data_IF_901790679576
#
_entry.id   IF_901790679576
#
_cell.length_a   1.000
_cell.length_b   1.000
_cell.length_c   1.000
_cell.angle_alpha   90.00
_cell.angle_beta   90.00
_cell.angle_gamma   90.00
#
_symmetry.space_group_name_H-M   'P 1'
#
loop_
_entity.id
_entity.type
_entity.pdbx_description
1 polymer ?
#
# COMPACT_ATOMS: atom_id res chain seq x y z
N UNK A 1 11.62 3.62 15.35
CA UNK A 1 12.79 3.18 15.19
C UNK A 1 12.23 1.85 14.26
N UNK A 2 13.14 1.75 13.26
CA UNK A 2 12.57 0.82 12.29
C UNK A 2 13.96 -0.52 12.32
N UNK A 3 14.12 -1.54 12.10
CA UNK A 3 15.13 -2.33 12.38
C UNK A 3 14.83 -3.90 11.09
N UNK A 4 15.61 -3.93 10.24
CA UNK A 4 16.00 -5.35 9.15
C UNK A 4 17.43 -5.96 10.17
N UNK A 5 17.50 -7.36 9.28
CA UNK A 5 18.47 -7.82 9.48
C UNK A 5 20.21 -7.30 9.86
N UNK A 6 20.81 -6.16 9.12
CA UNK A 6 21.78 -5.78 9.40
C UNK A 6 21.62 -4.11 9.53
N UNK A 7 20.68 -3.57 9.43
CA UNK A 7 20.03 -1.80 9.61
C UNK A 7 19.27 -1.63 10.53
N UNK A 8 19.80 -0.44 11.22
CA UNK A 8 18.57 0.38 12.56
C UNK A 8 18.59 1.69 11.92
N UNK A 9 17.46 2.09 11.56
CA UNK A 9 16.85 3.25 10.95
C UNK A 9 16.05 4.02 12.31
N UNK A 10 16.75 5.07 12.51
CA UNK A 10 16.46 5.85 13.79
C UNK A 10 16.40 7.65 13.46
N UNK A 11 15.24 8.37 13.88
CA UNK A 11 15.79 9.93 13.70
C UNK A 11 16.84 10.29 13.42
N UNK A 12 17.59 11.19 12.79
CA UNK A 12 18.91 12.00 12.64
C UNK A 12 18.45 12.87 13.84
N UNK A 13 19.49 13.09 14.24
CA UNK A 13 20.11 14.47 15.65
C UNK A 13 20.89 15.35 15.20
N UNK A 14 20.66 15.80 16.09
CA UNK A 14 21.88 17.23 15.76
C UNK A 14 23.69 16.85 15.59
N UNK A 15 23.72 15.42 16.49
CA UNK A 15 25.26 15.29 16.14
C UNK A 15 25.41 14.57 15.26
N UNK A 16 24.65 13.87 14.45
CA UNK A 16 24.83 13.17 13.37
C UNK A 16 24.97 14.18 11.73
N UNK A 17 25.52 15.30 12.32
CA UNK A 17 25.95 16.44 11.29
C UNK A 17 27.56 16.16 10.57
N UNK A 18 28.22 15.97 11.06
CA UNK A 18 29.62 15.16 10.49
C UNK A 18 29.47 13.36 9.67
N UNK A 19 28.54 12.57 10.28
CA UNK A 19 28.37 11.74 9.45
C UNK A 19 27.39 11.98 8.38
N UNK A 20 27.00 13.09 7.78
CA UNK A 20 25.91 13.32 6.89
C UNK A 20 26.98 14.46 5.86
N UNK A 21 27.90 15.33 6.38
CA UNK A 21 29.15 15.81 5.86
C UNK A 21 29.68 14.80 4.64
N UNK A 22 29.95 13.08 5.51
CA UNK A 22 30.32 12.21 4.66
C UNK A 22 29.69 11.68 3.31
N UNK A 23 28.27 12.27 3.07
CA UNK A 23 27.88 11.78 2.47
C UNK A 23 27.36 13.10 1.60
N UNK A 24 26.61 14.08 1.65
CA UNK A 24 26.24 15.26 1.33
C UNK A 24 27.82 15.98 0.55
N UNK A 25 28.82 16.30 1.04
CA UNK A 25 29.83 16.40 0.91
C UNK A 25 30.66 16.10 -0.01
N UNK A 26 30.31 14.83 -0.30
CA UNK A 26 30.87 13.79 -1.24
C UNK A 26 30.61 14.00 -2.72
N UNK A 27 31.98 14.58 -3.61
CA UNK A 27 30.79 15.04 -5.20
C UNK A 27 30.57 13.79 -6.12
N UNK A 28 31.06 12.43 -5.06
CA UNK A 28 30.64 11.15 -6.35
C UNK A 28 29.39 10.84 -5.67
N UNK A 29 28.87 10.93 -4.57
CA UNK A 29 27.90 10.51 -3.81
C UNK A 29 26.92 11.66 -4.32
N UNK A 30 27.25 12.93 -4.54
CA UNK A 30 26.27 14.07 -4.73
C UNK A 30 25.70 13.86 -6.80
N UNK A 31 26.57 13.19 -7.21
CA UNK A 31 26.38 13.41 -8.62
C UNK A 31 25.07 13.71 -9.18
N UNK A 32 24.12 13.04 -8.72
CA UNK A 32 22.78 13.31 -8.92
C UNK A 32 22.31 14.45 -8.64
N UNK A 33 23.00 15.51 -7.77
CA UNK A 33 22.39 16.45 -6.72
C UNK A 33 22.79 17.72 -7.61
N UNK A 34 23.71 17.69 -8.60
CA UNK A 34 23.84 18.89 -9.11
C UNK A 34 25.47 19.73 -8.61
N UNK A 35 26.01 18.59 -7.06
CA UNK A 35 27.16 18.82 -6.58
C UNK A 35 26.81 18.62 -5.22
N UNK A 36 27.93 18.43 -4.66
CA UNK A 36 28.54 18.33 -3.05
C UNK A 36 27.60 19.99 -2.17
N UNK A 37 27.59 19.48 -1.44
CA UNK A 37 26.77 20.54 -0.47
C UNK A 37 28.19 21.25 0.36
N UNK A 38 27.77 22.50 0.78
CA UNK A 38 28.57 23.07 1.69
C UNK A 38 28.34 23.08 3.13
N UNK A 39 28.87 23.15 4.17
CA UNK A 39 28.12 22.88 5.81
C UNK A 39 26.94 23.35 6.04
N UNK A 40 26.72 24.91 5.26
CA UNK A 40 25.73 25.41 5.31
C UNK A 40 24.31 24.36 5.13
N UNK A 41 24.56 24.07 3.64
CA UNK A 41 23.35 23.34 2.81
C UNK A 41 23.18 22.13 3.92
N UNK A 42 24.13 21.17 4.50
CA UNK A 42 24.27 20.38 5.02
C UNK A 42 23.15 20.39 6.10
N UNK A 43 23.49 21.95 6.89
CA UNK A 43 22.95 22.00 8.18
C UNK A 43 21.73 22.45 7.87
N UNK A 44 21.34 23.28 6.91
CA UNK A 44 19.83 23.56 6.42
C UNK A 44 19.12 21.83 5.88
N UNK A 45 19.73 20.99 5.47
CA UNK A 45 19.19 19.52 5.20
C UNK A 45 18.74 18.96 6.48
N UNK A 46 19.95 18.71 7.47
CA UNK A 46 19.40 18.35 8.86
C UNK A 46 17.75 18.92 9.35
N UNK A 47 18.52 19.98 9.74
CA UNK A 47 17.11 21.19 9.76
C UNK A 47 15.83 20.70 9.44
N UNK A 48 16.42 20.61 8.12
CA UNK A 48 14.71 19.97 6.94
C UNK A 48 14.49 18.91 7.75
N UNK A 49 15.03 17.64 7.84
CA UNK A 49 14.31 16.22 8.47
C UNK A 49 14.30 16.35 9.67
N UNK A 50 14.61 16.78 10.65
CA UNK A 50 14.33 17.48 12.20
C UNK A 50 12.88 17.73 12.10
N UNK A 51 12.74 19.08 10.95
CA UNK A 51 11.52 19.56 10.83
C UNK A 51 10.09 18.37 10.20
N UNK A 52 10.67 17.76 9.54
CA UNK A 52 9.74 16.68 9.18
C UNK A 52 9.24 15.91 9.84
N UNK A 53 9.69 15.29 10.88
CA UNK A 53 9.53 14.24 12.12
C UNK A 53 8.22 15.27 12.85
N UNK A 54 8.51 16.70 13.07
CA UNK A 54 7.31 16.83 13.96
C UNK A 54 6.18 17.08 12.99
N UNK A 55 6.44 18.25 11.85
CA UNK A 55 5.18 18.15 11.01
C UNK A 55 4.15 16.91 10.47
N UNK A 56 5.21 16.12 9.90
CA UNK A 56 4.87 14.98 9.25
C UNK A 56 4.98 13.70 10.14
N UNK A 57 5.51 13.77 10.95
CA UNK A 57 5.91 12.16 11.18
C UNK A 57 7.02 11.33 11.00
N UNK A 58 7.21 11.75 9.80
CA UNK A 58 8.22 10.79 8.76
C UNK A 58 9.22 11.86 8.33
N UNK A 59 10.66 10.87 7.84
CA UNK A 59 11.92 11.73 7.29
C UNK A 59 12.71 10.46 7.02
N UNK A 60 13.74 11.30 6.39
CA UNK A 60 15.13 10.40 6.02
C UNK A 60 15.67 10.32 7.39
N UNK A 61 15.73 8.53 7.76
CA UNK A 61 15.72 8.49 9.13
C UNK A 61 17.47 8.19 8.55
N UNK A 62 18.69 8.58 9.80
CA UNK A 62 20.20 7.46 9.94
C UNK A 62 19.86 6.14 9.83
N UNK A 63 20.77 5.37 9.04
CA UNK A 63 20.96 3.97 8.88
C UNK A 63 22.08 3.99 9.54
N UNK A 64 21.98 3.30 10.42
CA UNK A 64 23.22 2.59 11.15
C UNK A 64 23.24 0.81 11.35
N UNK A 65 24.49 0.61 10.78
CA UNK A 65 25.04 -0.65 10.98
C UNK A 65 25.16 -1.82 11.89
N UNK A 66 24.14 -2.60 12.08
CA UNK A 66 24.25 -3.49 13.51
C UNK A 66 25.48 -4.01 13.76
N UNK A 67 26.54 -4.29 13.00
CA UNK A 67 27.31 -4.85 12.98
C UNK A 67 28.53 -4.07 14.18
N UNK A 68 28.82 -2.69 13.53
CA UNK A 68 29.67 -1.66 13.84
C UNK A 68 29.19 -0.55 14.75
N UNK A 69 27.56 -0.28 14.61
CA UNK A 69 27.30 0.79 14.59
C UNK A 69 27.45 2.21 13.78
N UNK A 70 28.32 1.95 12.97
CA UNK A 70 28.34 2.78 11.79
C UNK A 70 27.20 3.78 11.08
N UNK A 71 27.32 4.84 11.16
CA UNK A 71 26.33 5.40 10.11
C UNK A 71 26.91 5.61 8.90
N UNK A 72 25.96 4.50 8.13
CA UNK A 72 26.33 4.62 6.64
C UNK A 72 25.35 4.79 5.36
N UNK A 73 24.18 6.26 6.37
CA UNK A 73 23.20 6.63 5.11
C UNK A 73 22.01 7.16 5.96
N UNK A 74 20.79 7.45 5.23
CA UNK A 74 20.06 7.75 5.18
C UNK A 74 18.91 7.37 4.57
N UNK A 75 17.65 6.82 5.14
CA UNK A 75 16.76 6.34 4.03
C UNK A 75 15.19 6.71 4.88
N UNK A 76 14.60 7.31 4.19
CA UNK A 76 13.20 7.31 4.40
C UNK A 76 11.83 7.82 3.56
N UNK A 77 10.95 8.00 4.47
CA UNK A 77 9.75 8.54 3.67
C UNK A 77 9.54 9.89 3.97
N UNK A 78 9.48 10.60 2.87
CA UNK A 78 9.40 12.43 3.16
C UNK A 78 7.82 12.46 1.85
N UNK A 79 7.24 13.38 2.51
CA UNK A 79 6.44 14.52 1.25
C UNK A 79 7.17 15.12 0.00
N UNK A 80 6.62 14.61 -0.91
CA UNK A 80 7.15 15.11 -1.88
C UNK A 80 6.44 15.82 -2.88
N UNK A 81 6.08 16.90 -3.26
CA UNK A 81 5.40 17.98 -4.51
C UNK A 81 5.68 17.04 -5.80
N UNK A 82 4.72 16.39 -6.67
CA UNK A 82 4.69 15.60 -8.02
C UNK A 82 3.68 16.32 -8.40
N UNK A 83 3.89 17.10 -9.73
CA UNK A 83 2.67 17.78 -10.44
C UNK A 83 1.41 18.74 -9.33
N UNK A 84 0.23 18.83 -9.25
CA UNK A 84 -0.53 19.74 -8.43
C UNK A 84 -0.23 18.86 -7.10
N UNK A 85 -0.23 17.41 -6.48
CA UNK A 85 -0.32 16.71 -5.70
C UNK A 85 0.59 16.63 -4.69
N UNK A 86 0.90 16.37 -3.43
CA UNK A 86 1.76 15.97 -2.72
C UNK A 86 1.78 14.15 -2.76
N UNK A 87 3.24 13.11 -2.98
CA UNK A 87 3.00 11.80 -2.79
C UNK A 87 4.27 11.45 -1.85
N UNK A 88 4.35 10.34 -1.32
CA UNK A 88 4.75 9.90 -0.25
C UNK A 88 5.91 9.33 -0.67
N UNK A 89 7.60 9.62 -1.13
CA UNK A 89 8.67 8.92 -1.69
C UNK A 89 9.79 8.43 -0.33
N UNK A 90 10.34 7.71 -0.99
CA UNK A 90 10.87 6.45 -0.48
C UNK A 90 12.46 7.22 -0.90
N UNK A 91 13.32 7.45 -0.62
CA UNK A 91 14.31 8.28 -0.28
C UNK A 91 15.82 7.69 0.05
N UNK A 92 16.57 7.40 -0.39
CA UNK A 92 18.12 6.88 0.04
C UNK A 92 19.16 7.46 -0.52
N UNK A 93 20.25 7.81 0.85
CA UNK A 93 21.51 8.36 -0.05
C UNK A 93 22.67 7.34 0.83
N UNK A 94 23.92 7.08 0.62
CA UNK A 94 24.61 6.22 1.32
C UNK A 94 26.10 6.69 0.93
N UNK A 95 27.07 6.57 2.43
CA UNK A 95 28.56 6.84 1.57
C UNK A 95 28.91 5.89 1.11
N UNK A 96 29.78 6.15 -0.14
CA UNK A 96 30.47 5.32 -1.13
C UNK A 96 30.71 4.41 -0.40
N UNK A 97 31.77 4.25 0.57
CA UNK A 97 32.34 2.80 1.39
C UNK A 97 31.07 1.71 1.52
N UNK A 98 29.90 2.18 1.21
CA UNK A 98 28.96 1.23 1.67
C UNK A 98 28.59 0.77 0.32
N UNK A 99 28.58 0.76 -0.81
CA UNK A 99 27.89 0.41 -2.09
C UNK A 99 27.90 -0.83 -2.15
N UNK A 100 27.37 -1.23 -3.28
CA UNK A 100 27.20 -2.77 -3.44
C UNK A 100 27.46 -3.86 -2.60
N UNK A 101 26.87 -3.34 -1.55
CA UNK A 101 26.85 -4.29 -0.34
C UNK A 101 24.88 -4.66 0.07
N UNK A 102 24.42 -4.07 -1.08
CA UNK A 102 22.93 -4.60 -0.32
C UNK A 102 22.30 -3.80 0.16
N UNK A 103 22.50 -2.63 1.05
CA UNK A 103 21.84 -1.84 2.25
C UNK A 103 21.02 -1.04 1.93
N UNK A 104 21.48 0.07 0.84
CA UNK A 104 19.88 1.00 -0.01
C UNK A 104 18.86 -0.06 -0.26
N UNK A 105 18.95 -0.96 -0.94
CA UNK A 105 17.71 -1.97 -1.07
C UNK A 105 17.20 -2.27 0.13
N UNK A 106 17.51 -2.60 1.23
CA UNK A 106 17.36 -3.47 2.42
C UNK A 106 16.25 -2.64 3.46
N UNK A 107 17.10 -1.09 3.53
CA UNK A 107 16.73 -0.16 3.73
C UNK A 107 15.66 0.26 3.22
N UNK A 108 15.45 0.61 2.04
CA UNK A 108 14.30 0.65 0.80
C UNK A 108 13.28 -0.04 1.29
N UNK A 109 13.50 -1.12 1.33
CA UNK A 109 12.16 -2.07 1.44
C UNK A 109 11.66 -2.10 2.96
N UNK A 110 12.42 -1.68 4.26
CA UNK A 110 12.15 -1.71 5.42
C UNK A 110 11.23 -0.24 5.69
N UNK A 111 11.28 0.80 4.60
CA UNK A 111 10.86 2.05 4.12
C UNK A 111 9.28 1.42 4.04
N UNK A 112 9.47 0.69 2.95
CA UNK A 112 7.94 0.27 2.17
C UNK A 112 7.25 -0.46 2.89
N UNK A 113 7.90 -1.64 3.43
CA UNK A 113 6.97 -2.73 4.75
C UNK A 113 6.46 -1.61 5.67
N UNK A 114 6.81 -0.63 6.74
CA UNK A 114 6.66 0.65 7.55
C UNK A 114 5.37 1.46 6.32
N UNK A 115 5.71 2.16 5.74
CA UNK A 115 4.60 2.87 4.48
C UNK A 115 3.42 1.90 4.72
N UNK A 116 3.42 0.67 4.48
CA UNK A 116 2.47 -0.31 4.13
C UNK A 116 1.80 -0.49 5.06
N UNK A 117 2.50 -1.10 5.93
CA UNK A 117 1.96 -1.55 7.14
C UNK A 117 1.29 -0.70 8.45
N UNK A 118 2.26 0.25 8.83
CA UNK A 118 2.05 1.23 9.57
C UNK A 118 1.36 2.33 9.78
N UNK A 119 1.71 2.88 8.25
CA UNK A 119 1.31 4.38 7.89
C UNK A 119 0.17 3.70 6.85
N UNK A 120 -0.43 2.86 6.12
CA UNK A 120 -1.24 2.54 5.98
C UNK A 120 -1.78 2.95 4.25
N UNK A 121 -0.32 3.88 3.45
CA UNK A 121 -0.16 4.10 2.44
C UNK A 121 -0.79 3.42 1.74
N UNK A 122 -1.64 3.69 0.29
CA UNK A 122 -1.96 2.92 -0.82
C UNK A 122 -0.79 2.90 -1.58
N UNK A 123 0.43 3.76 -1.62
CA UNK A 123 0.99 3.71 -2.48
C UNK A 123 2.41 4.78 -1.87
N UNK A 124 3.54 3.99 -2.37
CA UNK A 124 4.81 4.98 -2.28
C UNK A 124 5.53 5.29 -3.62
N UNK A 125 5.98 6.13 -3.55
CA UNK A 125 7.03 6.65 -5.39
C UNK A 125 8.75 6.89 -4.62
N UNK A 126 9.31 6.94 -5.87
CA UNK A 126 10.75 7.10 -5.95
C UNK A 126 11.12 8.49 -7.07
N UNK A 127 11.58 9.35 -6.71
CA UNK A 127 11.52 10.24 -8.08
C UNK A 127 13.15 10.18 -8.39
N UNK A 128 13.44 9.63 -9.39
CA UNK A 128 14.51 9.32 -9.46
C UNK A 128 15.23 9.80 -10.89
N UNK A 129 16.18 10.47 -10.64
CA UNK A 129 17.12 11.24 -11.88
C UNK A 129 17.48 10.21 -13.07
N UNK A 130 17.18 10.78 -14.23
CA UNK A 130 17.29 9.65 -15.63
C UNK A 130 18.55 9.02 -15.85
N UNK A 131 19.44 9.80 -15.26
CA UNK A 131 21.19 9.33 -15.04
C UNK A 131 21.58 8.53 -13.91
N UNK A 132 20.61 8.22 -13.38
CA UNK A 132 21.29 7.65 -11.77
C UNK A 132 21.03 6.49 -11.53
N UNK A 133 21.47 6.33 -12.74
CA UNK A 133 21.46 3.90 -12.76
C UNK A 133 21.35 3.27 -11.35
N UNK A 134 21.94 3.76 -10.43
CA UNK A 134 22.45 3.22 -9.02
C UNK A 134 20.73 3.25 -8.40
N UNK A 135 20.44 4.27 -7.82
CA UNK A 135 19.05 4.42 -7.46
C UNK A 135 17.81 4.09 -8.12
N UNK A 136 18.20 3.61 -9.62
CA UNK A 136 16.66 3.19 -10.36
C UNK A 136 17.38 1.77 -10.28
N UNK A 137 18.34 0.92 -9.94
CA UNK A 137 18.02 -0.39 -9.62
C UNK A 137 17.92 -0.80 -8.49
N UNK A 138 18.31 0.24 -7.25
CA UNK A 138 17.41 -0.11 -5.49
C UNK A 138 16.22 0.48 -6.20
N UNK A 139 15.06 0.95 -7.09
CA UNK A 139 14.02 1.27 -6.71
C UNK A 139 13.40 -0.44 -7.38
N UNK A 140 13.71 -0.76 -8.52
CA UNK A 140 13.36 -2.11 -9.22
C UNK A 140 13.71 -3.23 -8.31
N UNK A 141 14.51 -3.50 -7.56
CA UNK A 141 15.10 -4.16 -6.61
C UNK A 141 13.87 -4.28 -5.60
N UNK A 142 13.61 -2.91 -4.94
CA UNK A 142 12.40 -2.65 -3.75
C UNK A 142 11.25 -2.93 -4.82
N UNK A 143 11.40 -3.47 -6.03
CA UNK A 143 9.77 -3.68 -6.49
C UNK A 143 8.66 -3.02 -6.92
N UNK A 144 8.97 -1.96 -7.28
CA UNK A 144 8.78 -0.52 -7.72
C UNK A 144 9.32 -0.39 -9.30
N UNK A 145 8.04 0.15 -9.98
CA UNK A 145 8.12 -0.05 -11.28
C UNK A 145 7.56 1.45 -12.10
N UNK A 146 7.95 1.80 -12.78
CA UNK A 146 8.19 3.44 -13.70
C UNK A 146 7.01 3.54 -14.17
N UNK A 147 6.04 4.77 -13.68
CA UNK A 147 4.87 5.25 -13.84
C UNK A 147 4.63 6.03 -14.84
N UNK A 148 5.95 7.44 -14.26
CA UNK A 148 6.13 8.85 -15.12
C UNK A 148 7.15 9.78 -15.51
N UNK A 149 7.38 10.33 -16.43
CA UNK A 149 8.67 11.02 -16.25
C UNK A 149 8.29 12.49 -16.11
N UNK A 150 9.20 13.14 -15.31
CA UNK A 150 8.58 14.93 -15.02
C UNK A 150 10.32 15.42 -15.47
N UNK A 151 10.06 16.18 -15.37
CA UNK A 151 11.64 17.63 -15.60
C UNK A 151 11.73 18.12 -14.08
N UNK A 152 12.53 18.18 -13.46
CA UNK A 152 12.68 19.08 -12.31
C UNK A 152 13.75 20.56 -12.72
N UNK A 153 13.22 21.75 -12.64
CA UNK A 153 14.30 22.81 -12.65
C UNK A 153 15.22 22.80 -11.52
N UNK A 154 16.22 22.63 -11.40
CA UNK A 154 16.88 22.63 -10.50
C UNK A 154 18.41 23.68 -10.96
N UNK A 155 18.89 24.63 -9.65
CA UNK A 155 20.10 25.18 -10.09
C UNK A 155 19.99 25.84 -11.81
N UNK A 156 19.04 26.20 -12.17
CA UNK A 156 18.94 26.49 -13.72
C UNK A 156 19.47 25.58 -15.00
N UNK A 157 19.24 24.02 -14.58
CA UNK A 157 19.10 22.64 -15.60
C UNK A 157 18.13 22.15 -15.06
N UNK A 158 17.72 21.76 -16.69
CA UNK A 158 16.38 20.89 -16.52
C UNK A 158 17.21 19.18 -16.42
N UNK A 159 16.35 18.83 -15.10
CA UNK A 159 16.42 17.58 -15.00
C UNK A 159 15.70 16.63 -15.27
N UNK A 160 15.30 16.02 -16.29
CA UNK A 160 14.56 14.45 -16.02
C UNK A 160 14.97 13.46 -15.07
N UNK A 161 13.52 13.09 -14.56
CA UNK A 161 13.45 12.15 -14.02
C UNK A 161 12.66 11.18 -13.41
N UNK A 162 12.84 10.01 -13.82
CA UNK A 162 11.73 8.50 -13.89
C UNK A 162 11.21 8.58 -12.42
N UNK A 163 9.43 8.55 -12.79
CA UNK A 163 8.75 8.12 -11.56
C UNK A 163 8.50 6.85 -11.16
N UNK A 164 9.02 5.86 -10.00
CA UNK A 164 8.54 4.74 -9.76
C UNK A 164 7.50 4.92 -8.66
N UNK A 165 7.06 3.74 -8.97
CA UNK A 165 6.31 3.73 -7.76
C UNK A 165 5.29 2.20 -7.23
N UNK A 166 5.53 1.75 -6.01
CA UNK A 166 4.73 0.48 -5.31
C UNK A 166 3.51 0.59 -5.08
N UNK A 167 2.55 0.26 -5.30
CA UNK A 167 1.35 -0.18 -4.65
C UNK A 167 1.44 -1.10 -3.53
N UNK A 168 0.64 -0.76 -2.57
CA UNK A 168 -0.07 -1.70 -1.35
C UNK A 168 -0.79 -2.43 -1.88
N UNK A 169 -0.22 -4.22 -1.54
CA UNK A 169 -1.11 -5.22 -1.78
C UNK A 169 -2.41 -5.45 -0.71
N UNK A 170 -1.70 -4.89 0.29
CA UNK A 170 -2.96 -5.39 1.00
C UNK A 170 -4.11 -4.47 1.31
N UNK A 171 -4.49 -3.53 0.45
CA UNK A 171 -5.33 -2.23 0.09
C UNK A 171 -5.96 -2.92 -1.00
N UNK A 172 -4.95 -3.88 -2.57
CA UNK A 172 -5.68 -3.75 -3.27
C UNK A 172 -6.18 -5.38 -3.26
N UNK A 173 -5.69 -6.18 -2.15
CA UNK A 173 -6.37 -6.89 -2.00
C UNK A 173 -7.92 -7.41 -1.26
N UNK A 174 -8.47 -6.17 -0.08
CA UNK A 174 -9.48 -6.09 0.10
C UNK A 174 -10.24 -5.59 -0.81
N UNK A 175 -10.43 -4.79 -1.59
CA UNK A 175 -11.53 -4.14 -2.77
C UNK A 175 -11.77 -5.72 -3.59
N UNK A 176 -10.08 -6.03 -4.31
CA UNK A 176 -10.56 -7.38 -4.92
C UNK A 176 -11.20 -8.78 -4.25
N UNK A 177 -11.30 -9.29 -3.45
CA UNK A 177 -11.88 -9.82 -2.58
C UNK A 177 -13.17 -9.79 -2.17
N UNK A 178 -13.38 -8.19 -2.10
CA UNK A 178 -15.02 -8.28 -1.68
C UNK A 178 -15.57 -8.06 -2.94
N UNK A 179 -14.86 -7.95 -4.35
CA UNK A 179 -15.93 -8.11 -5.29
C UNK A 179 -15.21 -9.42 -6.14
N UNK A 180 -14.60 -9.95 -5.59
CA UNK A 180 -14.68 -11.32 -5.86
C UNK A 180 -15.74 -12.48 -5.53
N UNK A 181 -16.06 -11.98 -3.33
CA UNK A 181 -16.90 -12.62 -2.93
C UNK A 181 -18.01 -12.26 -3.57
N UNK A 182 -18.86 -11.00 -3.74
CA UNK A 182 -19.97 -10.59 -4.53
C UNK A 182 -20.10 -10.89 -5.72
N UNK A 183 -18.99 -10.96 -6.44
CA UNK A 183 -19.94 -12.15 -8.13
C UNK A 183 -19.61 -13.57 -7.85
N UNK A 184 -18.80 -13.94 -7.08
CA UNK A 184 -19.50 -15.39 -6.97
C UNK A 184 -21.18 -15.68 -6.34
N UNK A 185 -21.12 -14.86 -5.43
CA UNK A 185 -22.85 -15.04 -4.86
C UNK A 185 -23.46 -14.80 -5.79
N UNK A 186 -22.96 -13.46 -6.71
CA UNK A 186 -24.01 -12.49 -8.02
C UNK A 186 -24.07 -14.46 -8.71
N UNK A 187 -23.35 -14.82 -9.39
CA UNK A 187 -22.86 -15.82 -10.11
C UNK A 187 -24.06 -17.22 -10.01
N UNK A 188 -23.97 -17.62 -8.93
CA UNK A 188 -24.43 -18.53 -8.09
C UNK A 188 -25.81 -17.97 -7.86
N UNK A 189 -26.39 -16.69 -7.66
CA UNK A 189 -27.87 -16.70 -7.69
C UNK A 189 -28.72 -16.78 -8.95
N UNK A 190 -27.85 -16.19 -9.89
CA UNK A 190 -27.96 -16.05 -11.60
C UNK A 190 -28.07 -17.82 -12.12
N UNK A 191 -26.98 -18.60 -11.63
CA UNK A 191 -26.83 -19.66 -12.22
C UNK A 191 -28.24 -20.07 -11.78
N UNK A 192 -28.88 -20.52 -10.49
CA UNK A 192 -29.62 -20.98 -9.69
C UNK A 192 -31.28 -20.81 -10.40
N UNK A 193 -31.24 -19.00 -10.56
CA UNK A 193 -32.61 -18.52 -10.91
C UNK A 193 -32.94 -19.05 -12.78
N UNK A 194 -32.07 -19.49 -13.55
CA UNK A 194 -31.99 -19.80 -14.49
C UNK A 194 -31.89 -21.66 -14.39
N UNK A 195 -31.60 -22.36 -13.58
CA UNK A 195 -31.60 -23.75 -13.01
C UNK A 195 -33.62 -24.39 -12.79
N UNK A 196 -33.86 -23.07 -12.00
CA UNK A 196 -35.25 -23.47 -11.97
C UNK A 196 -36.31 -22.48 -12.06
N UNK A 197 -36.05 -22.06 -13.33
CA UNK A 197 -37.10 -21.29 -13.84
C UNK A 197 -37.94 -20.44 -13.61
N UNK A 198 -37.29 -19.38 -12.89
CA UNK A 198 -37.89 -17.72 -12.29
C UNK A 198 -38.03 -17.44 -13.19
N UNK A 199 -39.38 -17.00 -13.34
CA UNK A 199 -40.49 -15.36 -14.68
C UNK A 199 -39.99 -14.49 -13.96
N UNK A 200 -40.57 -13.69 -15.12
CA UNK A 200 -40.58 -12.05 -14.07
C UNK A 200 -41.46 -11.49 -13.07
N UNK A 201 -42.31 -12.80 -12.87
CA UNK A 201 -43.51 -12.26 -11.80
C UNK A 201 -42.75 -13.05 -10.69
N UNK A 202 -41.97 -13.70 -10.51
CA UNK A 202 -41.12 -13.95 -9.58
C UNK A 202 -40.04 -12.98 -8.60
N UNK A 203 -39.14 -12.19 -9.73
CA UNK A 203 -38.32 -10.86 -9.31
C UNK A 203 -39.09 -9.36 -8.78
N UNK A 204 -40.56 -9.37 -9.07
CA UNK A 204 -41.40 -8.14 -8.95
C UNK A 204 -41.12 -8.85 -7.33
N UNK A 205 -42.08 -10.24 -6.96
CA UNK A 205 -41.93 -10.69 -5.65
C UNK A 205 -41.30 -10.67 -4.45
N UNK A 206 -39.74 -10.14 -5.08
CA UNK A 206 -38.34 -10.16 -4.29
C UNK A 206 -38.10 -8.84 -3.96
N UNK A 207 -38.55 -7.59 -5.14
CA UNK A 207 -38.71 -6.22 -4.90
C UNK A 207 -37.37 -6.01 -5.72
N UNK A 208 -36.59 -6.98 -6.18
CA UNK A 208 -35.39 -6.95 -7.52
C UNK A 208 -35.44 -6.28 -8.29
N UNK A 209 -36.79 -5.86 -9.29
CA UNK A 209 -36.71 -5.25 -10.62
C UNK A 209 -36.83 -3.53 -10.15
N UNK A 210 -35.58 -3.04 -10.72
CA UNK A 210 -35.56 -1.21 -10.44
C UNK A 210 -34.34 -0.87 -9.89
N UNK A 211 -34.11 -1.93 -8.95
CA UNK A 211 -32.55 -1.28 -8.18
C UNK A 211 -31.77 -1.21 -9.29
N UNK A 212 -30.75 0.25 -9.22
CA UNK A 212 -29.71 0.25 -10.49
C UNK A 212 -28.58 -0.38 -9.46
N UNK A 213 -27.61 -0.80 -10.40
CA UNK A 213 -26.50 -1.71 -9.81
C UNK A 213 -25.58 -0.90 -8.41
N UNK A 214 -26.00 0.45 -9.06
CA UNK A 214 -25.27 0.84 -7.42
C UNK A 214 -25.81 1.08 -6.38
N UNK A 215 -26.85 1.03 -6.06
CA UNK A 215 -28.08 1.08 -4.87
C UNK A 215 -27.77 -0.56 -4.16
N UNK A 216 -27.51 -1.58 -4.93
CA UNK A 216 -27.18 -2.42 -4.12
C UNK A 216 -25.48 -2.78 -3.89
N UNK A 217 -24.62 -1.58 -4.24
CA UNK A 217 -22.96 -1.68 -3.78
C UNK A 217 -23.42 -0.66 -2.18
N UNK A 218 -24.28 0.17 -1.89
CA UNK A 218 -24.28 0.95 -0.70
C UNK A 218 -25.36 0.14 0.47
N UNK A 219 -25.96 -0.89 -0.10
CA UNK A 219 -26.95 -1.63 0.60
C UNK A 219 -25.87 -3.10 0.97
N UNK A 220 -24.96 -3.48 0.38
CA UNK A 220 -24.03 -4.24 1.18
C UNK A 220 -23.37 -3.79 2.34
N UNK A 221 -23.17 -2.33 2.08
CA UNK A 221 -22.51 -2.07 3.00
C UNK A 221 -23.50 -1.60 4.88
N UNK A 222 -24.52 -1.91 4.90
CA UNK A 222 -25.37 -1.85 5.72
C UNK A 222 -26.20 -2.89 6.82
N UNK A 223 -25.83 -4.23 6.16
CA UNK A 223 -26.89 -5.36 6.08
C UNK A 223 -26.54 -6.71 6.84
N UNK A 224 -26.25 -6.18 8.16
CA UNK A 224 -26.32 -7.93 9.06
C UNK A 224 -28.18 -8.06 9.19
N UNK A 225 -28.50 -6.36 9.75
CA UNK A 225 -29.93 -6.68 9.90
C UNK A 225 -30.74 -7.18 8.97
N UNK A 226 -30.84 -7.12 7.91
CA UNK A 226 -31.42 -7.72 6.26
C UNK A 226 -31.38 -8.83 5.94
N UNK A 227 -29.97 -9.55 6.20
CA UNK A 227 -30.18 -11.01 6.06
C UNK A 227 -30.71 -11.69 7.06
N UNK A 228 -31.40 -11.33 8.74
CA UNK A 228 -31.78 -11.77 9.52
C UNK A 228 -33.31 -11.42 9.07
N UNK A 229 -33.37 -9.93 8.21
CA UNK A 229 -34.98 -10.17 7.93
C UNK A 229 -35.35 -10.73 6.75
N UNK A 230 -34.52 -10.94 5.78
CA UNK A 230 -34.77 -11.75 4.41
C UNK A 230 -34.38 -13.14 4.93
N UNK A 231 -33.76 -13.99 5.81
CA UNK A 231 -34.19 -14.96 6.83
C UNK A 231 -35.71 -15.04 7.56
N UNK A 232 -35.73 -14.04 8.39
CA UNK A 232 -36.99 -14.37 9.15
C UNK A 232 -38.21 -13.84 8.12
N UNK A 233 -38.42 -13.34 7.11
CA UNK A 233 -39.15 -13.24 5.83
C UNK A 233 -39.05 -14.59 5.02
N UNK A 234 -38.47 -15.39 4.79
CA UNK A 234 -38.14 -16.66 3.95
C UNK A 234 -38.92 -18.27 5.12
N UNK A 235 -38.55 -17.63 6.60
CA UNK A 235 -39.06 -18.50 7.35
C UNK A 235 -40.05 -18.85 7.46
N UNK A 236 -41.02 -17.21 8.31
CA UNK A 236 -42.21 -16.85 8.28
C UNK A 236 -43.40 -17.35 7.22
N UNK A 237 -42.71 -17.50 5.85
CA UNK A 237 -43.38 -17.48 4.75
C UNK A 237 -43.11 -19.28 4.62
N UNK A 238 -42.53 -19.93 4.88
CA UNK A 238 -42.33 -21.39 5.55
C UNK A 238 -43.12 -22.19 6.28
N UNK A 239 -43.48 -21.31 7.30
CA UNK A 239 -44.50 -22.04 8.09
C UNK A 239 -45.64 -21.75 7.48
N UNK A 240 -46.37 -20.67 6.78
CA UNK A 240 -48.07 -20.49 5.79
C UNK A 240 -48.29 -21.61 4.80
N UNK A 241 -46.93 -21.80 3.97
CA UNK A 241 -46.99 -22.66 2.86
C UNK A 241 -46.14 -23.84 3.16
N UNK A 242 -46.76 -25.07 3.58
CA UNK A 242 -46.32 -26.26 4.04
C UNK A 242 -45.61 -27.18 1.82
N UNK A 243 -45.41 -26.29 1.34
CA UNK A 243 -44.54 -26.60 0.27
C UNK A 243 -42.92 -25.84 -0.48
N UNK A 244 -42.50 -25.97 0.52
CA UNK A 244 -40.73 -25.42 0.37
C UNK A 244 -40.07 -27.07 0.46
N UNK A 245 -39.29 -27.41 -0.76
CA UNK A 245 -38.20 -28.41 -0.63
C UNK A 245 -37.54 -28.33 0.15
N UNK A 246 -37.35 -29.61 0.96
CA UNK A 246 -36.75 -29.60 2.40
C UNK A 246 -34.93 -29.80 1.83
N UNK A 247 -34.78 -29.65 0.75
CA UNK A 247 -33.51 -29.59 -0.04
C UNK A 247 -32.83 -28.07 -0.42
N UNK A 248 -34.24 -27.57 -0.92
CA UNK A 248 -34.15 -25.69 -0.73
C UNK A 248 -33.34 -25.17 0.09
N UNK A 249 -34.11 -25.52 2.03
CA UNK A 249 -34.21 -25.24 3.20
C UNK A 249 -32.08 -25.13 3.12
N UNK A 250 -31.67 -26.50 3.03
CA UNK A 250 -30.93 -26.96 3.30
C UNK A 250 -29.69 -26.62 2.13
N UNK A 251 -29.86 -25.74 1.26
CA UNK A 251 -29.12 -25.41 -0.07
C UNK A 251 -29.03 -23.91 0.64
N UNK A 252 -29.90 -23.26 0.64
CA UNK A 252 -29.88 -21.70 1.17
C UNK A 252 -29.03 -21.77 2.62
N UNK A 253 -29.53 -22.86 3.49
CA UNK A 253 -28.48 -22.65 4.67
C UNK A 253 -27.07 -22.93 4.28
N UNK A 254 -26.59 -24.02 3.75
CA UNK A 254 -25.36 -24.23 2.97
C UNK A 254 -24.88 -22.88 2.77
N UNK A 255 -25.28 -22.37 1.86
CA UNK A 255 -24.85 -20.65 1.13
C UNK A 255 -24.40 -19.83 2.36
N UNK A 256 -25.47 -20.14 2.96
CA UNK A 256 -25.08 -18.53 3.61
C UNK A 256 -24.39 -19.16 4.88
N UNK A 257 -24.33 -20.56 5.36
CA UNK A 257 -23.07 -20.99 6.34
C UNK A 257 -21.96 -20.41 5.51
N UNK A 258 -21.45 -21.17 4.32
CA UNK A 258 -20.62 -20.74 3.56
C UNK A 258 -19.88 -19.66 3.49
N UNK A 259 -20.92 -18.35 3.17
CA UNK A 259 -20.58 -17.23 2.91
C UNK A 259 -19.80 -16.88 4.35
N UNK A 260 -20.81 -17.03 5.61
CA UNK A 260 -20.29 -17.01 6.97
C UNK A 260 -19.36 -16.92 7.75
N UNK A 261 -18.48 -19.02 7.27
CA UNK A 261 -17.28 -19.30 7.32
C UNK A 261 -16.39 -18.63 6.81
N UNK A 262 -16.33 -18.39 5.22
CA UNK A 262 -15.56 -17.53 4.36
C UNK A 262 -15.47 -15.99 4.98
N UNK A 263 -16.25 -15.77 5.82
CA UNK A 263 -16.04 -14.23 6.15
C UNK A 263 -15.27 -14.53 7.49
N UNK A 264 -15.06 -15.40 8.34
CA UNK A 264 -15.25 -15.50 9.59
C UNK A 264 -13.43 -16.60 9.92
N UNK A 265 -12.85 -16.76 8.91
CA UNK A 265 -11.63 -17.42 8.87
C UNK A 265 -10.51 -16.40 8.65
N UNK A 266 -9.66 -16.68 10.15
CA UNK A 266 -8.79 -15.57 10.10
C UNK A 266 -8.18 -15.33 8.74
N UNK A 267 -7.41 -14.14 8.20
CA UNK A 267 -6.73 -14.12 7.65
C UNK A 267 -4.79 -14.33 7.83
N UNK A 268 -4.82 -15.51 7.96
CA UNK A 268 -3.24 -16.51 7.94
C UNK A 268 -2.45 -16.39 6.78
N UNK A 269 -1.95 -14.59 6.43
CA UNK A 269 -0.79 -14.98 5.18
C UNK A 269 0.71 -15.24 6.06
N UNK A 270 1.33 -16.17 5.55
CA UNK A 270 2.20 -16.30 5.54
C UNK A 270 3.59 -15.73 5.13
N UNK A 271 4.34 -14.53 5.27
CA UNK A 271 5.21 -13.84 4.97
C UNK A 271 6.23 -14.66 3.98
N UNK A 272 5.61 -14.28 2.12
CA UNK A 272 6.45 -14.52 1.51
C UNK A 272 8.01 -14.56 1.06
N UNK A 273 8.58 -13.56 1.87
CA UNK A 273 10.08 -12.86 2.15
C UNK A 273 10.71 -13.18 3.55
N UNK A 274 10.04 -14.46 4.23
CA UNK A 274 10.60 -15.44 5.17
C UNK A 274 11.58 -16.32 5.22
#
# INVERSE_FOLDING_TARGET
>A
MLESKRLILRKLTPSDFEDLCKILQDPEVMYAYEGAFTDAEVHEWLEKQLRRYETDGIGLYAVILKENGDFIGQCGITKQAYNEIFVFEIGYLFQKAYWHKGYATEAAILCKQYAFNELNLDEVFSIIRDTNSASQKVAKNNGMIIVDTIVKHYRGIDMPHYVFCAKNPYKMSKLQLFWGRTTVVMFFIWFYAISFGFNKADYELVGLYGIPTLVLVDFCRTSIPLYYLVFSIVMSRMNKNKCVNPIFVCILCAVIMVSTLIWLMPYDYADPFR
#
